data_IF_133673044263
#
_entry.id   IF_133673044263
#
_cell.length_a   1.000
_cell.length_b   1.000
_cell.length_c   1.000
_cell.angle_alpha   90.00
_cell.angle_beta   90.00
_cell.angle_gamma   90.00
#
_symmetry.space_group_name_H-M   'P 1'
#
loop_
_entity.id
_entity.type
_entity.pdbx_description
1 polymer ?
#
# COMPACT_ATOMS: atom_id res chain seq x y z
N UNK A 1 -24.73 4.58 3.29
CA UNK A 1 -23.85 4.11 4.38
C UNK A 1 -22.61 4.36 3.83
N UNK A 2 -21.38 4.36 4.93
CA UNK A 2 -20.30 4.73 4.55
C UNK A 2 -19.15 3.13 4.24
N UNK A 3 -18.43 3.29 3.68
CA UNK A 3 -17.58 2.06 3.27
C UNK A 3 -16.48 2.42 3.15
N UNK A 4 -15.30 1.24 3.69
CA UNK A 4 -13.90 1.82 4.29
C UNK A 4 -13.25 0.66 3.20
N UNK A 5 -12.30 1.55 2.16
CA UNK A 5 -11.41 0.73 1.69
C UNK A 5 -10.06 0.97 2.40
N UNK A 6 -9.67 -0.14 2.26
CA UNK A 6 -8.32 -0.64 2.71
C UNK A 6 -7.30 -0.67 1.92
N UNK A 7 -5.84 -0.28 2.15
CA UNK A 7 -4.54 -0.19 1.06
C UNK A 7 -3.64 -1.35 2.18
N UNK A 8 -3.46 -2.42 1.64
CA UNK A 8 -2.29 -2.71 2.48
C UNK A 8 -1.14 -2.50 1.96
N UNK A 9 0.03 -2.41 2.41
CA UNK A 9 0.99 -2.25 2.01
C UNK A 9 1.82 -3.12 0.85
N UNK A 10 3.10 -2.53 0.80
CA UNK A 10 3.62 -3.43 -0.22
C UNK A 10 4.24 -4.88 0.36
N UNK A 11 4.11 -5.83 -0.35
CA UNK A 11 4.48 -7.23 0.45
C UNK A 11 3.82 -7.32 1.70
N UNK A 12 2.11 -7.06 1.82
CA UNK A 12 1.44 -7.37 2.79
C UNK A 12 0.07 -8.46 2.34
N UNK A 13 -0.33 -8.80 2.51
CA UNK A 13 -1.89 -8.88 2.00
C UNK A 13 -2.71 -8.29 3.14
N UNK A 14 -4.46 -8.86 2.86
CA UNK A 14 -5.63 -8.99 3.76
C UNK A 14 -5.65 -8.93 5.20
N UNK A 15 -4.68 -10.11 5.46
CA UNK A 15 -4.74 -10.48 7.22
C UNK A 15 -3.78 -9.20 7.58
N UNK A 16 -3.30 -8.42 7.15
CA UNK A 16 -2.84 -6.64 7.60
C UNK A 16 -3.70 -6.02 8.53
N UNK A 17 -5.16 -5.95 7.88
CA UNK A 17 -6.51 -5.61 8.75
C UNK A 17 -7.77 -6.96 9.25
N UNK A 18 -6.88 -7.85 9.42
CA UNK A 18 -7.54 -9.18 10.08
C UNK A 18 -8.04 -8.76 11.53
N UNK A 19 -7.22 -7.87 12.20
CA UNK A 19 -7.29 -7.51 13.93
C UNK A 19 -8.19 -6.31 14.43
N UNK A 20 -8.59 -5.67 12.85
CA UNK A 20 -9.31 -4.46 12.74
C UNK A 20 -11.31 -4.62 12.85
N UNK A 21 -11.20 -4.43 13.81
CA UNK A 21 -13.20 -4.40 13.82
C UNK A 21 -13.70 -3.11 13.73
N UNK A 22 -14.54 -2.96 12.57
CA UNK A 22 -15.11 -1.72 12.37
C UNK A 22 -16.38 -2.09 11.89
N UNK A 23 -17.35 -3.09 13.04
CA UNK A 23 -18.45 -3.38 12.46
C UNK A 23 -19.42 -2.05 13.29
N UNK A 24 -20.71 -1.29 12.78
CA UNK A 24 -21.59 -1.91 11.18
C UNK A 24 -20.75 -1.67 10.20
N UNK A 25 -19.72 -1.21 9.71
CA UNK A 25 -19.28 -0.24 8.55
C UNK A 25 -19.19 -1.68 7.61
N UNK A 26 -19.37 -1.52 6.61
CA UNK A 26 -18.87 -2.24 5.10
C UNK A 26 -17.70 -2.14 5.32
N UNK A 27 -17.00 -2.90 4.72
CA UNK A 27 -15.40 -3.10 4.47
C UNK A 27 -15.09 -3.34 3.24
N UNK A 28 -14.13 -2.85 2.50
CA UNK A 28 -13.56 -3.57 1.08
C UNK A 28 -11.51 -3.49 1.28
N UNK A 29 -11.03 -4.59 0.75
CA UNK A 29 -9.53 -4.44 0.38
C UNK A 29 -9.37 -4.63 -0.75
N UNK A 30 -8.27 -3.22 -1.30
CA UNK A 30 -8.23 -3.40 -2.22
C UNK A 30 -7.42 -4.55 -3.02
N UNK A 31 -7.43 -4.95 -4.27
CA UNK A 31 -7.14 -5.82 -5.13
C UNK A 31 -5.80 -4.96 -6.06
N UNK A 32 -4.49 -5.26 -5.76
CA UNK A 32 -3.60 -4.30 -6.82
C UNK A 32 -3.31 -5.39 -8.00
N UNK A 33 -3.76 -4.83 -9.43
CA UNK A 33 -3.67 -5.39 -10.13
C UNK A 33 -1.93 -5.04 -10.67
N UNK A 34 -1.39 -5.60 -11.24
CA UNK A 34 0.18 -5.68 -11.48
C UNK A 34 0.62 -4.63 -12.40
N UNK A 35 0.89 -3.96 -11.59
CA UNK A 35 1.73 -2.72 -12.48
C UNK A 35 2.63 -3.15 -14.07
N UNK A 36 2.13 -2.05 -14.84
CA UNK A 36 3.19 -2.05 -16.08
C UNK A 36 4.31 -1.89 -16.16
N UNK A 37 5.44 -2.03 -16.97
CA UNK A 37 6.44 -1.96 -16.99
C UNK A 37 7.09 -0.82 -16.58
N UNK A 38 6.24 0.46 -16.90
CA UNK A 38 6.73 2.01 -17.45
C UNK A 38 5.39 2.98 -16.62
N UNK A 39 4.81 1.94 -15.77
CA UNK A 39 3.33 2.73 -15.66
C UNK A 39 3.42 3.99 -15.10
N UNK A 40 2.99 4.59 -14.95
CA UNK A 40 2.73 5.90 -14.04
C UNK A 40 2.13 5.87 -12.93
N UNK A 41 2.70 6.09 -11.74
CA UNK A 41 1.39 6.30 -10.73
C UNK A 41 -0.11 6.37 -10.93
N UNK A 42 -0.39 7.65 -11.43
CA UNK A 42 -1.83 8.04 -11.59
C UNK A 42 -2.35 7.13 -12.90
N UNK A 43 -1.89 6.48 -13.88
CA UNK A 43 -2.06 5.43 -14.64
C UNK A 43 -2.59 4.13 -14.05
N UNK A 44 -1.88 3.51 -12.89
CA UNK A 44 -1.64 2.82 -12.00
C UNK A 44 -3.05 2.51 -11.06
N UNK A 45 -2.99 3.63 -10.66
CA UNK A 45 -4.07 4.50 -9.95
C UNK A 45 -5.56 4.40 -10.47
N UNK A 46 -5.64 5.32 -11.91
CA UNK A 46 -6.73 5.10 -12.02
C UNK A 46 -6.90 3.28 -12.58
N UNK A 47 -6.20 2.59 -12.97
CA UNK A 47 -6.61 0.81 -13.19
C UNK A 47 -7.18 0.57 -11.45
N UNK A 48 -6.94 1.10 -10.64
CA UNK A 48 -7.54 0.65 -9.53
C UNK A 48 -8.70 1.15 -8.96
N UNK A 49 -9.33 2.13 -9.91
CA UNK A 49 -10.66 2.44 -9.77
C UNK A 49 -11.69 1.34 -10.58
N UNK A 50 -11.39 1.02 -11.20
CA UNK A 50 -12.17 -0.07 -11.76
C UNK A 50 -12.55 -1.11 -11.03
N UNK A 51 -11.86 -1.26 -10.21
CA UNK A 51 -11.95 -2.20 -8.53
C UNK A 51 -13.04 -2.21 -7.47
N UNK A 52 -13.11 -0.22 -7.38
CA UNK A 52 -13.79 0.05 -6.67
C UNK A 52 -15.64 0.22 -6.80
N UNK A 53 -16.46 -0.38 -5.30
CA UNK A 53 -17.55 -0.46 -5.61
C UNK A 53 -17.69 0.77 -5.85
N UNK A 54 -19.16 1.64 -6.53
CA UNK A 54 -18.97 3.49 -6.70
C UNK A 54 -20.30 2.94 -5.12
N UNK A 55 -19.99 3.33 -4.33
CA UNK A 55 -20.50 3.30 -3.00
C UNK A 55 -20.05 4.73 -1.72
N UNK A 56 -20.66 6.01 -2.59
CA UNK A 56 -20.88 7.18 -1.46
C UNK A 56 -21.19 7.16 -0.21
N UNK A 57 -20.84 7.24 1.11
CA UNK A 57 -19.50 7.78 1.25
C UNK A 57 -18.32 7.20 1.68
N UNK A 58 -17.14 7.12 1.32
CA UNK A 58 -16.04 6.35 1.00
C UNK A 58 -14.81 6.71 2.17
N UNK A 59 -14.44 6.28 2.58
CA UNK A 59 -13.10 6.22 3.49
C UNK A 59 -11.91 5.42 3.21
N UNK A 60 -10.87 6.36 3.21
CA UNK A 60 -9.61 5.61 2.91
C UNK A 60 -8.55 5.08 3.99
N UNK A 61 -7.99 3.72 4.30
CA UNK A 61 -7.49 3.66 5.13
C UNK A 61 -5.76 2.86 4.61
N UNK A 62 -4.66 3.31 4.56
CA UNK A 62 -3.59 2.84 3.74
C UNK A 62 -2.14 3.07 4.42
N UNK A 63 -1.26 1.89 4.62
CA UNK A 63 -0.73 1.48 5.31
C UNK A 63 1.00 1.80 4.52
N UNK A 64 2.10 2.11 4.46
CA UNK A 64 3.12 2.37 3.38
C UNK A 64 2.72 2.85 2.12
N UNK A 65 3.15 2.03 1.34
CA UNK A 65 2.97 1.97 0.11
C UNK A 65 1.21 2.11 -0.64
N UNK A 66 0.66 1.65 0.39
CA UNK A 66 -1.03 1.50 0.37
C UNK A 66 -1.17 3.02 0.77
N UNK A 67 -0.51 3.72 1.66
CA UNK A 67 -1.37 4.94 1.87
C UNK A 67 -0.65 6.27 1.04
N UNK A 68 0.22 5.66 -0.17
CA UNK A 68 0.81 6.91 -1.06
C UNK A 68 -0.83 6.57 -2.27
N UNK A 69 -1.06 5.59 -2.73
CA UNK A 69 -2.14 4.95 -3.77
C UNK A 69 -3.36 5.55 -3.05
N UNK A 70 -3.62 5.35 -1.47
CA UNK A 70 -5.08 5.74 -1.01
C UNK A 70 -5.09 7.66 -1.08
N UNK A 71 -3.80 8.19 -0.92
CA UNK A 71 -3.63 9.12 -1.09
C UNK A 71 -4.07 10.48 -2.81
N UNK A 72 -3.26 9.29 -3.63
CA UNK A 72 -3.50 9.70 -4.95
C UNK A 72 -4.84 9.33 -5.36
N UNK A 73 -5.58 8.06 -5.14
CA UNK A 73 -6.71 7.94 -5.32
C UNK A 73 -7.55 9.14 -4.55
N UNK A 74 -7.59 9.24 -4.03
CA UNK A 74 -8.37 10.45 -3.18
C UNK A 74 -8.64 11.64 -4.25
N UNK A 75 -7.34 12.27 -4.90
CA UNK A 75 -7.55 12.98 -6.28
C UNK A 75 -8.69 12.80 -6.97
N UNK A 76 -9.39 12.28 -7.38
CA UNK A 76 -9.99 11.29 -8.50
C UNK A 76 -11.48 10.75 -7.84
N UNK A 77 -10.95 9.78 -6.84
CA UNK A 77 -12.08 9.95 -6.34
C UNK A 77 -12.25 10.45 -4.99
N UNK A 78 -12.92 11.45 -4.67
CA UNK A 78 -13.02 12.10 -3.61
C UNK A 78 -13.57 10.97 -2.32
N UNK A 79 -12.71 10.87 -1.22
CA UNK A 79 -12.95 10.64 0.21
C UNK A 79 -13.59 11.24 1.31
N UNK A 80 -14.26 11.43 2.02
CA UNK A 80 -14.39 11.71 3.01
C UNK A 80 -13.18 11.70 4.25
N UNK A 81 -12.47 10.85 4.32
CA UNK A 81 -11.38 10.71 5.04
C UNK A 81 -11.05 9.48 4.44
N UNK A 82 -9.37 10.57 4.34
CA UNK A 82 -7.78 9.60 3.59
C UNK A 82 -7.27 9.17 4.86
N UNK A 83 -6.98 8.13 5.45
CA UNK A 83 -5.91 7.95 7.34
C UNK A 83 -4.81 7.17 6.27
N UNK A 84 -4.09 7.26 6.50
CA UNK A 84 -2.68 6.81 6.38
C UNK A 84 -1.47 6.34 7.53
N UNK A 85 -1.06 5.24 7.20
CA UNK A 85 -0.10 4.39 8.10
C UNK A 85 1.33 4.07 8.54
N UNK A 86 2.26 4.72 8.73
CA UNK A 86 3.44 4.41 8.71
C UNK A 86 3.93 4.80 7.19
N UNK A 87 3.55 5.96 6.92
CA UNK A 87 3.33 6.29 5.16
C UNK A 87 4.23 7.34 4.99
N UNK A 88 3.86 7.90 3.77
CA UNK A 88 4.85 9.36 3.52
C UNK A 88 3.85 10.28 3.03
N UNK A 89 3.25 11.36 3.83
CA UNK A 89 2.09 12.38 3.71
C UNK A 89 2.51 13.48 2.72
N UNK A 90 3.44 13.63 2.89
CA UNK A 90 3.90 14.66 1.40
C UNK A 90 5.43 14.53 1.25
N UNK A 91 5.56 15.20 -0.54
CA UNK A 91 6.42 15.10 -0.97
C UNK A 91 7.61 15.72 -0.54
N UNK A 92 7.56 16.33 0.66
CA UNK A 92 8.21 17.21 1.12
C UNK A 92 9.54 15.83 2.33
N UNK A 93 8.32 15.24 2.79
CA UNK A 93 8.91 14.15 3.61
C UNK A 93 9.18 13.19 2.98
N UNK A 94 9.18 12.86 1.75
CA UNK A 94 9.79 12.01 0.53
C UNK A 94 11.46 11.62 0.84
N UNK A 95 11.88 10.28 1.39
CA UNK A 95 13.20 10.22 2.17
C UNK A 95 13.81 10.44 0.51
N UNK A 96 15.26 10.74 0.70
CA UNK A 96 15.91 10.99 -0.62
C UNK A 96 16.59 9.70 -1.20
N UNK A 97 16.83 8.75 -0.68
CA UNK A 97 17.14 7.41 -1.38
C UNK A 97 15.91 7.23 -2.73
N UNK A 98 14.74 7.49 -2.33
CA UNK A 98 14.00 7.59 -3.11
C UNK A 98 14.27 8.06 -4.39
N UNK A 99 15.20 9.17 -4.51
CA UNK A 99 15.27 10.12 -5.79
C UNK A 99 16.54 9.60 -6.10
N UNK A 100 17.62 8.69 -5.78
CA UNK A 100 19.03 8.44 -5.76
C UNK A 100 18.22 6.50 -6.09
N UNK A 101 17.20 6.25 -6.25
CA UNK A 101 16.92 5.01 -7.27
C UNK A 101 16.45 5.35 -8.30
N UNK A 102 16.29 6.75 -8.38
CA UNK A 102 15.97 6.87 -10.13
C UNK A 102 17.07 7.15 -10.80
N UNK A 103 18.42 7.65 -10.25
CA UNK A 103 19.34 7.53 -10.58
C UNK A 103 20.42 6.76 -10.79
N UNK A 104 20.32 5.77 -9.61
CA UNK A 104 21.30 4.21 -9.51
C UNK A 104 19.97 3.22 -10.00
N UNK A 105 19.41 2.98 -10.61
CA UNK A 105 18.59 1.35 -10.28
C UNK A 105 19.12 0.97 -10.34
N UNK A 106 20.11 0.38 -9.04
CA UNK A 106 20.54 -0.94 -8.40
C UNK A 106 19.45 -1.93 -8.18
N UNK A 107 18.10 -1.53 -7.81
CA UNK A 107 16.85 -2.76 -8.18
C UNK A 107 16.63 -3.76 -9.24
N UNK A 108 17.51 -2.91 -10.16
CA UNK A 108 17.57 -3.98 -11.90
C UNK A 108 18.14 -4.88 -11.64
N UNK A 109 19.02 -4.73 -11.05
CA UNK A 109 20.43 -5.85 -11.02
C UNK A 109 19.97 -6.63 -9.69
N UNK A 110 19.56 -6.43 -8.48
CA UNK A 110 18.59 -7.47 -7.55
C UNK A 110 18.26 -8.74 -8.29
N UNK A 111 18.65 -10.18 -7.44
CA UNK A 111 17.89 -10.82 -7.86
C UNK A 111 16.48 -11.31 -6.96
N UNK A 112 15.49 -12.28 -7.68
CA UNK A 112 13.96 -12.43 -6.74
C UNK A 112 14.75 -12.69 -5.41
N UNK A 113 15.57 -13.32 -4.81
CA UNK A 113 16.10 -13.90 -3.58
C UNK A 113 17.01 -12.87 -2.75
N UNK A 114 17.06 -11.97 -3.37
CA UNK A 114 17.83 -10.20 -2.99
C UNK A 114 17.02 -9.69 -2.34
N UNK A 115 15.73 -9.48 -3.55
CA UNK A 115 14.43 -8.72 -3.03
C UNK A 115 13.78 -9.12 -1.60
N UNK A 116 13.69 -10.95 -1.79
CA UNK A 116 12.94 -11.46 -0.54
C UNK A 116 13.24 -11.15 0.84
N UNK A 117 14.71 -11.58 1.04
CA UNK A 117 15.78 -11.40 1.70
C UNK A 117 15.78 -9.83 2.10
N UNK A 118 15.58 -9.07 1.77
CA UNK A 118 14.95 -7.40 1.67
C UNK A 118 14.19 -7.09 2.10
N UNK A 119 12.61 -7.97 1.94
CA UNK A 119 11.46 -7.74 2.55
C UNK A 119 11.45 -8.46 3.42
N UNK A 120 11.96 -9.66 3.75
CA UNK A 120 11.96 -10.02 5.30
C UNK A 120 12.91 -9.37 6.27
N UNK A 121 14.03 -8.69 6.02
CA UNK A 121 14.76 -7.74 6.78
C UNK A 121 14.07 -6.82 7.38
N UNK A 122 13.14 -5.98 6.52
CA UNK A 122 12.61 -5.12 6.67
C UNK A 122 11.11 -5.90 7.33
N UNK A 123 10.73 -6.75 7.13
CA UNK A 123 9.96 -7.26 8.31
C UNK A 123 10.08 -6.99 9.67
N UNK A 124 11.76 -8.00 9.75
CA UNK A 124 12.04 -8.14 10.79
C UNK A 124 12.37 -7.10 11.97
N UNK A 125 12.44 -5.65 11.01
CA UNK A 125 12.82 -4.54 11.60
C UNK A 125 11.51 -4.03 12.52
N UNK A 126 10.45 -4.61 11.74
CA UNK A 126 8.95 -3.70 12.14
C UNK A 126 8.26 -4.64 12.85
N UNK A 127 8.32 -6.08 13.03
CA UNK A 127 7.69 -6.75 13.78
C UNK A 127 8.60 -7.14 15.00
N UNK A 128 7.79 -7.88 16.03
CA UNK A 128 8.64 -8.12 17.24
C UNK A 128 9.26 -9.55 17.05
N UNK A 129 9.83 -9.88 16.06
CA UNK A 129 9.77 -11.16 15.57
C UNK A 129 9.36 -12.30 15.61
N UNK A 130 7.64 -12.30 15.82
CA UNK A 130 6.55 -13.19 16.16
C UNK A 130 6.88 -14.05 15.03
N UNK A 131 6.51 -15.07 14.65
CA UNK A 131 6.45 -16.12 13.21
C UNK A 131 5.39 -15.40 12.91
N UNK A 132 4.37 -15.46 13.15
CA UNK A 132 2.89 -14.93 12.92
C UNK A 132 3.13 -13.93 12.30
N UNK A 133 3.38 -12.43 12.80
CA UNK A 133 4.22 -11.50 11.94
C UNK A 133 4.54 -11.38 10.95
N UNK A 134 5.94 -12.34 10.63
CA UNK A 134 6.53 -12.34 9.79
C UNK A 134 6.01 -13.27 8.78
N UNK A 135 4.99 -13.73 8.58
CA UNK A 135 4.59 -14.64 7.72
C UNK A 135 3.47 -13.18 6.88
N UNK A 136 3.10 -12.01 7.69
CA UNK A 136 2.50 -10.91 6.34
C UNK A 136 3.54 -10.90 5.55
N UNK A 137 4.94 -10.96 5.52
CA UNK A 137 5.75 -10.85 4.25
C UNK A 137 6.49 -11.48 3.55
N UNK A 138 5.57 -13.17 3.45
CA UNK A 138 6.67 -13.84 3.35
C UNK A 138 5.86 -14.46 1.66
N UNK A 139 5.06 -13.56 1.20
CA UNK A 139 4.60 -13.52 0.21
C UNK A 139 5.03 -14.56 -1.28
#
# INVERSE_FOLDING_TARGET
MQTIIFFPGLATNDDLFSKIDIHPLPRQIINYPIPGETESLEAYVKRLQSNLVSTTPLIYVGVSLGGILAQELSKSIPAKKTIIISSISSLYEKPFFFNLAKWFPFYKRLSDESLKNGILMIGRFFTNKDPEELKLFES
#
